data_IF_425258629760
#
_entry.id   IF_425258629760
#
_cell.length_a   1.000
_cell.length_b   1.000
_cell.length_c   1.000
_cell.angle_alpha   90.00
_cell.angle_beta   90.00
_cell.angle_gamma   90.00
#
_symmetry.space_group_name_H-M   'P 1'
#
loop_
_entity.id
_entity.type
_entity.pdbx_description
1 polymer ?
#
# COMPACT_ATOMS: atom_id res chain seq x y z
N UNK A 1 -25.04 5.26 2.53
CA UNK A 1 -24.81 4.17 2.55
C UNK A 1 -23.05 3.90 2.07
N UNK A 2 -21.90 3.27 3.32
CA UNK A 2 -20.41 3.62 3.07
C UNK A 2 -20.21 2.30 2.32
N UNK A 3 -19.38 2.97 1.35
CA UNK A 3 -18.95 1.73 0.39
C UNK A 3 -18.44 0.87 1.31
N UNK A 4 -18.17 -0.70 0.72
CA UNK A 4 -17.13 -1.70 1.83
C UNK A 4 -16.13 -1.39 2.22
N UNK A 5 -15.03 -0.68 0.80
CA UNK A 5 -13.95 -0.61 1.00
C UNK A 5 -13.59 0.61 2.04
N UNK A 6 -14.38 1.49 2.01
CA UNK A 6 -14.02 2.58 3.25
C UNK A 6 -14.32 2.23 4.52
N UNK A 7 -15.40 1.01 4.65
CA UNK A 7 -15.84 0.58 6.04
C UNK A 7 -14.19 -0.36 6.13
N UNK A 8 -14.10 -1.28 5.41
CA UNK A 8 -12.95 -1.92 5.65
C UNK A 8 -11.65 -1.28 6.16
N UNK A 9 -11.06 -0.16 5.47
CA UNK A 9 -9.98 0.44 5.98
C UNK A 9 -10.54 1.29 7.10
N UNK A 10 -11.55 1.70 7.59
CA UNK A 10 -12.24 2.17 8.88
C UNK A 10 -11.95 1.23 10.09
N UNK A 11 -12.01 -0.09 9.76
CA UNK A 11 -11.64 -1.01 10.51
C UNK A 11 -10.04 -1.64 10.71
N UNK A 12 -9.88 -1.42 9.81
CA UNK A 12 -7.73 -1.79 9.96
C UNK A 12 -6.82 -1.02 10.02
N UNK A 13 -7.32 0.52 10.00
CA UNK A 13 -6.65 1.72 10.42
C UNK A 13 -6.34 1.87 11.87
N UNK A 14 -7.42 1.28 12.85
CA UNK A 14 -7.10 1.44 14.28
C UNK A 14 -5.83 0.17 14.50
N UNK A 15 -5.80 -0.85 13.99
CA UNK A 15 -5.01 -2.26 13.83
C UNK A 15 -3.69 -2.03 13.42
N UNK A 16 -3.48 -0.84 12.16
CA UNK A 16 -1.81 -0.42 11.26
C UNK A 16 -1.76 0.21 12.70
N UNK A 17 -2.38 1.31 13.01
CA UNK A 17 -1.81 2.50 13.89
C UNK A 17 -1.16 1.56 15.28
N UNK A 18 -2.05 1.06 15.48
CA UNK A 18 -1.26 0.09 16.95
C UNK A 18 0.18 -0.81 17.12
N UNK A 19 0.21 -1.40 15.44
CA UNK A 19 1.09 -1.97 15.21
C UNK A 19 2.58 -0.76 14.99
N UNK A 20 2.51 0.29 14.09
CA UNK A 20 3.13 1.52 14.12
C UNK A 20 3.64 1.81 15.51
N UNK A 21 2.74 2.45 16.79
CA UNK A 21 2.99 2.43 17.39
C UNK A 21 3.92 1.08 18.56
N UNK A 22 3.64 0.07 18.24
CA UNK A 22 4.76 -1.19 19.10
C UNK A 22 5.84 -0.97 18.53
N UNK A 23 5.88 -0.77 17.18
CA UNK A 23 7.56 -1.04 16.54
C UNK A 23 8.18 0.60 16.94
N UNK A 24 7.55 1.77 17.31
CA UNK A 24 8.09 3.03 17.50
C UNK A 24 8.73 3.04 18.64
N UNK A 25 7.55 2.26 19.61
CA UNK A 25 7.62 2.16 21.44
C UNK A 25 9.08 1.45 21.77
N UNK A 26 9.28 0.31 20.64
CA UNK A 26 9.93 -0.54 21.47
C UNK A 26 11.61 -0.36 20.75
N UNK A 27 11.76 0.22 18.85
CA UNK A 27 12.74 0.61 18.46
C UNK A 27 12.84 2.03 17.88
N UNK A 28 12.41 2.78 18.94
CA UNK A 28 12.65 4.68 18.54
C UNK A 28 14.14 4.49 18.57
N UNK A 29 15.09 4.55 19.20
CA UNK A 29 16.25 4.86 18.86
C UNK A 29 17.17 3.61 18.22
N UNK A 30 16.87 2.78 17.41
CA UNK A 30 17.67 1.70 16.71
C UNK A 30 18.01 2.45 15.62
N UNK A 31 19.48 2.18 15.86
CA UNK A 31 19.90 2.57 14.14
C UNK A 31 19.77 1.83 12.49
N UNK A 32 18.69 1.80 12.24
CA UNK A 32 18.60 1.43 10.84
C UNK A 32 19.52 1.57 9.40
N UNK A 33 19.90 2.59 9.43
CA UNK A 33 20.66 3.21 8.39
C UNK A 33 21.57 4.14 9.25
N UNK A 34 23.37 4.17 8.49
CA UNK A 34 23.90 5.20 7.93
C UNK A 34 23.99 6.26 7.04
N UNK A 35 24.40 7.38 7.29
CA UNK A 35 24.20 8.43 5.91
C UNK A 35 25.66 8.70 6.03
N UNK A 36 26.26 8.62 4.44
CA UNK A 36 27.23 9.33 4.37
C UNK A 36 26.78 10.62 3.21
N UNK A 37 28.08 11.52 3.05
CA UNK A 37 27.65 12.80 2.55
C UNK A 37 27.85 12.43 0.76
N UNK A 38 28.38 11.43 0.28
CA UNK A 38 28.32 11.16 -1.01
C UNK A 38 26.56 10.57 -1.25
N UNK A 39 25.95 9.59 -0.36
CA UNK A 39 24.55 9.34 -0.48
C UNK A 39 23.95 10.29 -0.55
N UNK A 40 23.68 11.73 0.48
CA UNK A 40 23.12 12.75 0.03
C UNK A 40 23.38 13.67 -1.21
N UNK A 41 24.27 13.70 -1.52
CA UNK A 41 24.55 14.28 -3.06
C UNK A 41 24.33 13.21 -4.05
N UNK A 42 24.49 12.06 -4.47
CA UNK A 42 23.75 10.79 -4.89
C UNK A 42 22.76 10.31 -5.00
N UNK A 43 21.67 11.06 -4.36
CA UNK A 43 20.23 10.95 -4.08
C UNK A 43 19.72 9.86 -3.43
N UNK A 44 20.46 9.98 -1.83
CA UNK A 44 20.14 8.94 -1.04
C UNK A 44 19.95 7.31 -1.58
N UNK A 45 20.81 6.85 -2.36
CA UNK A 45 21.26 5.37 -3.05
C UNK A 45 21.52 4.49 -1.90
N UNK A 46 20.92 3.47 -1.50
CA UNK A 46 20.72 2.69 -0.35
C UNK A 46 21.33 3.33 0.74
N UNK A 47 20.13 4.03 1.23
CA UNK A 47 19.38 4.77 2.37
C UNK A 47 18.23 4.24 2.89
N UNK A 48 17.84 3.27 3.90
CA UNK A 48 16.35 2.99 4.68
C UNK A 48 16.42 4.83 4.74
N UNK A 49 15.15 5.18 3.95
CA UNK A 49 14.59 6.69 4.60
C UNK A 49 13.06 6.66 4.38
N UNK A 50 11.91 5.54 4.09
CA UNK A 50 10.71 5.89 4.05
C UNK A 50 9.98 4.11 4.68
N UNK A 51 9.17 4.22 5.25
CA UNK A 51 8.54 3.42 5.44
C UNK A 51 7.38 2.99 3.83
N UNK A 52 6.86 2.14 3.40
CA UNK A 52 6.22 1.37 2.46
C UNK A 52 5.27 0.54 2.75
N UNK A 53 4.34 0.36 2.85
CA UNK A 53 3.44 -0.97 3.36
C UNK A 53 2.44 -1.30 2.60
N UNK A 54 2.19 -1.05 1.34
CA UNK A 54 1.87 -1.32 0.35
C UNK A 54 2.99 -2.49 -0.97
N UNK A 55 3.83 -2.26 -0.52
CA UNK A 55 4.72 -3.33 -1.68
C UNK A 55 6.28 -3.06 -1.24
N UNK A 56 7.05 -4.11 -1.67
CA UNK A 56 8.50 -4.20 -1.63
C UNK A 56 8.89 -4.87 -2.76
N UNK A 57 10.43 -4.95 -2.97
CA UNK A 57 11.21 -5.43 -4.02
C UNK A 57 12.69 -6.24 -3.42
N UNK A 58 11.89 -7.48 -3.53
CA UNK A 58 12.92 -8.61 -3.61
C UNK A 58 13.90 -8.64 -4.47
N UNK A 59 15.55 -8.54 -3.88
CA UNK A 59 16.24 -8.65 -4.84
C UNK A 59 16.44 -10.01 -5.94
N UNK A 60 16.06 -10.72 -5.44
CA UNK A 60 16.05 -12.13 -6.55
C UNK A 60 14.53 -12.49 -7.04
N UNK A 61 13.34 -12.43 -6.29
CA UNK A 61 12.11 -12.61 -6.58
C UNK A 61 11.48 -11.49 -7.29
N UNK A 62 12.08 -10.73 -7.32
CA UNK A 62 11.23 -8.72 -7.70
C UNK A 62 10.15 -8.61 -6.81
N UNK A 63 9.04 -7.88 -7.49
CA UNK A 63 7.98 -7.10 -6.99
C UNK A 63 7.08 -7.97 -5.83
N UNK A 64 6.71 -7.26 -5.01
CA UNK A 64 5.56 -7.85 -3.77
C UNK A 64 4.61 -6.96 -3.34
N UNK A 65 3.18 -7.51 -3.56
CA UNK A 65 2.46 -6.52 -3.11
C UNK A 65 1.59 -6.83 -2.11
N UNK A 66 1.34 -6.39 -0.66
CA UNK A 66 0.93 -6.74 0.44
C UNK A 66 1.31 -8.22 0.73
N UNK A 67 2.60 -8.38 0.19
CA UNK A 67 3.18 -10.13 0.53
C UNK A 67 2.66 -11.28 -0.68
N UNK A 68 2.25 -10.75 -1.81
CA UNK A 68 2.12 -11.65 -2.80
C UNK A 68 2.64 -11.22 -3.63
N UNK A 69 3.73 -12.34 -4.15
CA UNK A 69 4.52 -12.13 -5.59
C UNK A 69 3.85 -10.81 -6.91
N UNK A 70 4.13 -10.22 -7.29
CA UNK A 70 3.39 -9.75 -8.48
C UNK A 70 2.43 -10.55 -9.88
N UNK A 71 3.70 -11.80 -9.82
CA UNK A 71 3.45 -12.49 -10.65
C UNK A 71 2.17 -13.17 -10.63
N UNK A 72 1.90 -13.72 -9.43
CA UNK A 72 0.26 -14.08 -9.02
C UNK A 72 -0.84 -13.18 -8.88
N UNK A 73 -0.36 -11.61 -10.22
CA UNK A 73 -1.53 -10.92 -9.40
C UNK A 73 -1.50 -10.57 -11.00
N UNK A 74 -1.24 -11.43 -12.11
CA UNK A 74 -1.32 -10.84 -13.74
C UNK A 74 -2.57 -11.40 -13.90
N UNK A 75 -3.55 -11.77 -13.80
CA UNK A 75 -4.66 -12.30 -13.84
C UNK A 75 -6.13 -11.58 -13.27
N UNK A 76 -5.46 -10.43 -12.51
CA UNK A 76 -6.52 -9.76 -11.39
C UNK A 76 -6.58 -8.54 -12.54
N UNK A 77 -7.98 -8.15 -11.90
CA UNK A 77 -8.32 -6.49 -12.43
C UNK A 77 -7.10 -5.54 -11.54
N UNK A 78 -7.54 -4.10 -12.32
CA UNK A 78 -6.36 -2.79 -11.50
C UNK A 78 -7.38 -2.72 -10.34
N UNK A 79 -8.90 -2.73 -10.31
CA UNK A 79 -9.46 -2.24 -8.95
C UNK A 79 -9.22 -3.54 -7.92
N UNK A 80 -9.40 -4.81 -8.55
CA UNK A 80 -8.74 -5.61 -7.47
C UNK A 80 -7.62 -5.71 -6.40
N UNK A 81 -6.79 -5.31 -7.07
CA UNK A 81 -4.85 -4.90 -7.43
C UNK A 81 -5.28 -3.64 -6.17
N UNK A 82 -5.75 -2.49 -6.85
CA UNK A 82 -6.45 -1.33 -6.11
C UNK A 82 -6.53 -1.80 -4.37
N UNK A 83 -8.15 -2.39 -4.35
CA UNK A 83 -8.44 -2.75 -3.32
C UNK A 83 -7.42 -3.73 -2.09
N UNK A 84 -6.58 -4.84 -3.07
CA UNK A 84 -5.55 -4.92 -2.09
C UNK A 84 -4.49 -4.20 -1.39
N UNK A 85 -4.20 -3.00 -2.30
CA UNK A 85 -2.68 -1.80 -1.80
C UNK A 85 -3.65 -1.46 -0.94
N UNK A 86 -4.84 -1.50 -0.51
CA UNK A 86 -5.83 -0.48 0.34
C UNK A 86 -5.71 -1.31 1.78
N UNK A 87 -6.57 -2.44 1.58
CA UNK A 87 -6.92 -3.23 2.48
C UNK A 87 -5.97 -3.75 2.88
N UNK A 88 -5.12 -4.57 2.36
CA UNK A 88 -4.29 -6.09 2.57
C UNK A 88 -4.69 -7.45 2.17
N UNK A 89 -6.04 -7.07 1.61
CA UNK A 89 -6.40 -8.31 1.35
C UNK A 89 -7.40 -8.13 -0.07
N UNK A 90 -7.70 -9.25 -1.01
CA UNK A 90 -8.22 -9.13 -2.12
C UNK A 90 -9.72 -9.23 -2.01
N UNK A 91 -10.55 -8.07 -2.49
CA UNK A 91 -11.92 -8.30 -2.24
C UNK A 91 -12.61 -9.21 -2.85
N UNK A 92 -13.82 -9.48 -2.40
CA UNK A 92 -14.82 -10.67 -2.58
C UNK A 92 -16.07 -9.88 -3.77
N UNK A 93 -16.88 -10.95 -4.57
CA UNK A 93 -17.43 -10.45 -5.63
C UNK A 93 -18.54 -8.76 -5.29
N UNK A 94 -19.05 -9.19 -4.16
CA UNK A 94 -19.39 -7.73 -3.85
C UNK A 94 -18.87 -6.43 -3.72
N UNK A 95 -17.58 -6.89 -3.04
CA UNK A 95 -16.47 -5.71 -2.97
C UNK A 95 -16.22 -5.15 -3.61
N UNK A 96 -16.04 -5.87 -4.96
CA UNK A 96 -15.64 -5.78 -6.36
C UNK A 96 -16.35 -5.15 -7.21
N UNK A 97 -17.09 -5.37 -7.08
CA UNK A 97 -19.13 -5.11 -7.52
C UNK A 97 -18.79 -3.51 -7.35
N UNK A 98 -19.14 -3.37 -5.96
CA UNK A 98 -19.31 -1.93 -5.40
C UNK A 98 -18.39 -1.03 -5.45
N UNK A 99 -17.05 -1.17 -5.59
CA UNK A 99 -15.50 -0.62 -6.27
C UNK A 99 -15.78 -0.20 -7.58
N UNK A 100 -16.42 -1.46 -8.25
CA UNK A 100 -16.59 -0.57 -9.87
C UNK A 100 -17.65 0.46 -10.28
N UNK A 101 -18.60 0.09 -9.50
CA UNK A 101 -19.97 0.96 -9.37
C UNK A 101 -19.52 2.35 -9.24
N UNK A 102 -18.15 2.49 -7.64
CA UNK A 102 -17.98 3.84 -7.41
C UNK A 102 -16.89 4.43 -8.04
N UNK A 103 -16.34 3.75 -8.86
CA UNK A 103 -15.21 4.01 -9.66
C UNK A 103 -15.79 4.65 -10.59
N UNK A 104 -17.02 4.12 -11.25
CA UNK A 104 -18.08 4.32 -12.27
C UNK A 104 -18.50 5.97 -12.14
N UNK A 105 -19.61 6.20 -10.99
CA UNK A 105 -20.05 6.86 -10.65
C UNK A 105 -19.04 8.44 -10.60
N UNK A 106 -18.08 8.32 -10.34
CA UNK A 106 -16.60 9.08 -10.12
C UNK A 106 -15.92 9.43 -11.45
N UNK A 107 -15.92 8.91 -12.49
CA UNK A 107 -15.29 9.15 -14.00
C UNK A 107 -16.01 10.12 -14.53
N UNK A 108 -16.69 11.22 -13.92
CA UNK A 108 -17.05 12.22 -15.03
C UNK A 108 -15.57 13.16 -14.49
N UNK A 109 -15.16 13.36 -15.94
CA UNK A 109 -14.09 15.02 -15.63
C UNK A 109 -14.84 16.07 -16.31
N UNK A 110 -14.75 17.29 -15.20
CA UNK A 110 -15.00 18.44 -16.06
C UNK A 110 -14.59 18.84 -17.04
N UNK A 111 -15.35 19.94 -17.96
CA UNK A 111 -15.10 19.87 -19.43
C UNK A 111 -13.65 20.93 -19.11
N UNK A 112 -12.84 21.22 -18.34
CA UNK A 112 -11.80 22.28 -18.36
C UNK A 112 -10.28 21.51 -18.33
N UNK A 113 -10.75 20.19 -17.97
CA UNK A 113 -9.32 19.62 -17.55
C UNK A 113 -8.97 18.72 -19.13
#
# INVERSE_FOLDING_TARGET
>A
MMAILREKLRTGIPEMRAKIDGILNKHKDEVISNVTVKQIYGGMRGVLNMVCNSSYVDPIKGLYIRGIPVTELTDKLPEEVFYLLCTGELPDEEGLKQLQEELYLRAEVPDYV
#
